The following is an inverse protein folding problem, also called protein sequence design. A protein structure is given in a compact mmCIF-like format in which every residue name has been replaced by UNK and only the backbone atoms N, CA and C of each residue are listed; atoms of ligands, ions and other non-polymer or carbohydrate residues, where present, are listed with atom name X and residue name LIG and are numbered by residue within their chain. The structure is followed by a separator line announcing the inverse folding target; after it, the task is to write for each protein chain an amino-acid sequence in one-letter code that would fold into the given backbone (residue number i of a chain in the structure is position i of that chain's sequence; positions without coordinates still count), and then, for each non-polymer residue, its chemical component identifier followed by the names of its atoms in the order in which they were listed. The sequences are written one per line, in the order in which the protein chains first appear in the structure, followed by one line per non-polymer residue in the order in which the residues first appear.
data_IF_462823139874
#
_entry.id   IF_462823139874
#
_cell.length_a   1.000
_cell.length_b   1.000
_cell.length_c   1.000
_cell.angle_alpha   90.00
_cell.angle_beta   90.00
_cell.angle_gamma   90.00
#
_symmetry.space_group_name_H-M   'P 1'
#
loop_
_entity.id
_entity.type
_entity.pdbx_description
1 polymer ?
#
# COMPACT_ATOMS: atom_id res chain seq x y z
N UNK A 1 -10.28 -13.23 2.56
CA UNK A 1 -10.17 -12.58 1.03
C UNK A 1 -11.75 -12.59 0.52
N UNK A 2 -11.86 -11.66 -0.52
CA UNK A 2 -13.38 -11.90 -1.67
C UNK A 2 -13.79 -12.98 -1.80
N UNK A 3 -13.06 -13.63 -2.16
CA UNK A 3 -13.26 -15.79 -2.35
C UNK A 3 -13.79 -16.15 -1.29
N UNK A 4 -13.14 -15.92 0.02
CA UNK A 4 -13.45 -16.82 0.94
C UNK A 4 -14.78 -16.15 1.24
N UNK A 5 -15.52 -15.02 1.46
CA UNK A 5 -16.49 -14.58 1.97
C UNK A 5 -17.43 -14.66 1.49
N UNK A 6 -16.91 -14.86 -0.73
CA UNK A 6 -18.50 -15.26 -1.56
C UNK A 6 -18.97 -16.31 -1.11
N UNK A 7 -17.85 -17.35 -0.75
CA UNK A 7 -18.64 -18.44 -0.51
C UNK A 7 -19.61 -18.91 0.85
N UNK A 8 -19.36 -17.73 1.90
CA UNK A 8 -20.46 -17.97 3.02
C UNK A 8 -21.44 -17.10 2.83
N UNK A 9 -21.78 -16.65 1.75
CA UNK A 9 -22.96 -15.37 1.70
C UNK A 9 -24.12 -15.94 0.34
N UNK A 10 -25.04 -15.77 0.21
CA UNK A 10 -25.89 -15.75 -0.85
C UNK A 10 -25.37 -14.88 -1.75
N UNK A 11 -25.83 -15.11 -2.77
CA UNK A 11 -25.22 -13.91 -4.13
C UNK A 11 -26.16 -12.92 -4.00
N UNK A 12 -27.40 -12.60 -3.38
CA UNK A 12 -27.92 -11.68 -2.96
C UNK A 12 -27.49 -10.93 -1.38
N UNK A 13 -26.89 -11.40 -0.83
CA UNK A 13 -26.01 -10.38 0.40
C UNK A 13 -24.71 -10.31 -0.48
N UNK A 14 -23.95 -11.07 -1.06
CA UNK A 14 -22.56 -11.10 -1.60
C UNK A 14 -22.67 -9.27 -2.07
N UNK A 15 -23.62 -9.38 -3.20
CA UNK A 15 -23.91 -8.00 -3.89
C UNK A 15 -24.26 -6.67 -2.99
N UNK A 16 -25.10 -6.78 -2.14
CA UNK A 16 -25.01 -5.92 -1.42
C UNK A 16 -24.36 -5.75 -0.66
N UNK A 17 -23.18 -6.55 0.04
CA UNK A 17 -22.10 -6.43 1.09
C UNK A 17 -20.73 -5.66 -0.37
N UNK A 18 -20.46 -6.22 -1.69
CA UNK A 18 -19.91 -5.50 -2.74
C UNK A 18 -20.42 -4.07 -3.00
N UNK A 19 -22.10 -3.76 -2.91
CA UNK A 19 -22.21 -2.29 -3.15
C UNK A 19 -21.57 -1.47 -1.89
N UNK A 20 -22.03 -1.46 -0.84
CA UNK A 20 -21.90 -1.26 0.44
C UNK A 20 -20.30 -0.83 0.38
N UNK A 21 -19.77 -1.88 0.37
CA UNK A 21 -17.90 -1.75 0.07
C UNK A 21 -17.66 -0.37 -0.77
N UNK A 22 -18.37 -0.86 -1.68
CA UNK A 22 -17.64 -0.16 -3.13
C UNK A 22 -18.02 1.42 -2.78
N UNK A 23 -19.31 1.62 -2.33
CA UNK A 23 -19.67 3.29 -2.06
C UNK A 23 -19.30 3.63 -1.04
N UNK A 24 -18.58 3.22 0.02
CA UNK A 24 -17.45 3.80 1.50
C UNK A 24 -16.33 3.69 0.57
N UNK A 25 -15.37 2.99 -0.08
CA UNK A 25 -14.50 2.76 -0.83
C UNK A 25 -14.73 4.19 -1.93
N UNK A 26 -15.20 4.30 -2.66
CA UNK A 26 -15.37 6.28 -3.79
C UNK A 26 -15.75 6.93 -2.83
N UNK A 27 -16.59 7.12 -2.11
CA UNK A 27 -16.90 8.27 -0.96
C UNK A 27 -15.51 9.08 -0.50
N UNK A 28 -14.86 8.77 -0.02
CA UNK A 28 -13.04 9.25 0.44
C UNK A 28 -12.15 9.48 -1.02
N UNK A 29 -12.38 8.79 -2.13
CA UNK A 29 -12.14 9.34 -3.18
C UNK A 29 -12.66 10.78 -4.26
N UNK A 30 -13.81 10.24 -4.14
CA UNK A 30 -14.67 12.11 -4.70
C UNK A 30 -14.12 12.95 -3.64
N UNK A 31 -14.75 12.52 -2.41
CA UNK A 31 -14.60 14.03 -1.13
C UNK A 31 -12.80 14.58 -1.17
N UNK A 32 -11.95 14.19 -1.70
CA UNK A 32 -10.61 14.46 -1.62
C UNK A 32 -10.34 14.79 -3.34
N UNK A 33 -11.47 15.06 -4.03
CA UNK A 33 -11.43 15.51 -5.56
C UNK A 33 -10.44 14.29 -6.57
N UNK A 34 -11.11 13.08 -6.21
CA UNK A 34 -10.56 12.12 -7.00
C UNK A 34 -11.40 11.81 -7.96
N UNK A 35 -11.05 11.16 -9.01
CA UNK A 35 -12.10 10.79 -10.41
C UNK A 35 -11.68 9.16 -10.25
N UNK A 36 -12.86 8.60 -9.73
CA UNK A 36 -13.26 7.32 -10.24
C UNK A 36 -12.82 6.89 -11.65
N UNK A 37 -11.65 5.68 -12.23
CA UNK A 37 -11.21 5.46 -13.41
C UNK A 37 -12.53 4.21 -13.48
N UNK A 38 -12.86 3.48 -12.82
CA UNK A 38 -13.60 2.03 -13.30
C UNK A 38 -13.07 1.43 -11.57
N UNK A 39 -14.46 0.03 -11.48
CA UNK A 39 -14.58 -0.49 -10.92
C UNK A 39 -14.23 -2.02 -11.09
N UNK A 40 -13.11 -2.65 -11.17
CA UNK A 40 -12.78 -4.26 -11.27
C UNK A 40 -13.09 -5.25 -10.33
N UNK A 41 -14.19 -5.80 -10.10
CA UNK A 41 -14.74 -6.58 -8.86
C UNK A 41 -14.60 -5.79 -7.82
N UNK A 42 -13.68 -5.97 -6.86
CA UNK A 42 -13.51 -5.49 -5.32
C UNK A 42 -12.84 -4.44 -5.58
N UNK A 43 -12.25 -4.22 -6.51
CA UNK A 43 -11.08 -3.07 -6.48
C UNK A 43 -11.43 -1.67 -7.11
N UNK A 44 -11.40 -0.61 -7.06
CA UNK A 44 -11.81 0.70 -7.15
C UNK A 44 -10.74 1.02 -8.03
N UNK A 45 -10.20 1.63 -9.15
CA UNK A 45 -9.52 2.09 -9.97
C UNK A 45 -9.79 3.57 -9.78
N UNK A 46 -8.87 4.78 -9.15
CA UNK A 46 -8.81 6.13 -9.20
C UNK A 46 -7.59 7.14 -9.78
N UNK A 47 -7.96 8.28 -10.10
CA UNK A 47 -6.91 9.21 -10.23
C UNK A 47 -6.89 10.92 -9.53
N UNK A 48 -6.12 11.30 -9.46
CA UNK A 48 -5.54 12.52 -9.03
C UNK A 48 -4.91 13.74 -9.95
N UNK A 49 -5.75 14.37 -10.72
CA UNK A 49 -4.77 15.45 -11.89
C UNK A 49 -5.84 16.36 -12.60
N UNK A 50 -4.99 17.15 -13.44
CA UNK A 50 -5.68 18.44 -14.16
C UNK A 50 -6.79 18.01 -14.84
N UNK A 51 -8.13 18.75 -15.04
CA UNK A 51 -8.05 20.01 -14.59
C UNK A 51 -8.59 20.34 -13.29
N UNK A 52 -9.28 18.87 -12.57
CA UNK A 52 -9.77 19.40 -11.04
C UNK A 52 -8.35 19.25 -10.07
N UNK A 53 -7.46 18.80 -10.64
CA UNK A 53 -6.32 18.64 -9.07
C UNK A 53 -5.70 19.26 -9.60
N UNK A 54 -4.35 20.09 -9.07
CA UNK A 54 -3.19 20.60 -9.70
C UNK A 54 -2.15 19.71 -9.15
N UNK A 55 -1.01 19.83 -10.07
CA UNK A 55 0.06 18.97 -9.57
C UNK A 55 1.00 19.29 -8.64
N UNK A 56 0.46 20.11 -7.74
CA UNK A 56 1.01 20.67 -6.66
C UNK A 56 0.14 19.51 -5.19
N UNK A 57 -1.24 19.46 -5.84
CA UNK A 57 -2.33 18.81 -4.56
C UNK A 57 -2.10 17.05 -4.80
N UNK A 58 -2.07 16.30 -6.15
CA UNK A 58 -2.99 15.14 -6.30
C UNK A 58 -2.23 14.32 -5.51
N UNK A 59 -0.76 14.40 -4.96
CA UNK A 59 -0.39 13.20 -4.59
C UNK A 59 -1.19 13.39 -2.39
N UNK A 60 -0.85 14.84 -2.29
CA UNK A 60 -1.65 14.78 -0.96
C UNK A 60 -3.00 14.11 -0.74
N UNK A 61 -3.97 14.44 -1.64
CA UNK A 61 -5.32 13.82 -1.58
C UNK A 61 -5.49 12.76 -1.76
N UNK A 62 -4.82 11.86 -3.06
CA UNK A 62 -4.44 10.65 -3.41
C UNK A 62 -4.24 9.82 -1.76
N UNK A 63 -3.07 10.60 -0.80
CA UNK A 63 -2.81 10.01 0.82
C UNK A 63 -3.93 9.93 1.67
N UNK A 64 -4.60 11.17 1.64
CA UNK A 64 -5.90 11.72 2.20
C UNK A 64 -7.03 10.49 2.43
N UNK A 65 -7.77 10.50 0.93
CA UNK A 65 -8.46 9.57 0.50
C UNK A 65 -7.90 8.63 0.70
N UNK A 66 -6.48 7.61 1.03
CA UNK A 66 -6.37 6.45 1.21
C UNK A 66 -6.39 5.90 2.70
N UNK A 67 -6.32 7.60 3.80
CA UNK A 67 -6.48 6.92 5.02
C UNK A 67 -7.92 6.86 5.42
N UNK A 68 -8.87 7.82 4.75
CA UNK A 68 -9.98 7.86 5.25
C UNK A 68 -10.71 6.54 4.87
N UNK A 69 -10.23 5.83 3.39
CA UNK A 69 -10.95 4.60 2.99
C UNK A 69 -10.44 3.53 4.34
N UNK A 70 -9.26 3.61 4.97
CA UNK A 70 -9.52 3.17 6.07
C UNK A 70 -10.03 3.53 7.35
N UNK A 71 -10.26 4.40 7.81
CA UNK A 71 -11.93 4.52 8.60
C UNK A 71 -13.22 4.38 8.04
N UNK A 72 -13.14 4.99 6.59
CA UNK A 72 -14.94 3.90 6.31
C UNK A 72 -14.91 2.53 6.57
N UNK A 73 -13.48 1.78 6.06
CA UNK A 73 -13.36 0.27 6.41
C UNK A 73 -13.69 -0.15 8.04
N UNK A 74 -13.17 0.68 8.86
CA UNK A 74 -13.79 0.61 9.97
C UNK A 74 -15.52 0.41 10.43
N UNK A 75 -16.18 1.46 9.71
CA UNK A 75 -17.48 1.65 9.77
C UNK A 75 -18.23 0.55 8.96
N UNK A 76 -17.38 -0.34 7.92
CA UNK A 76 -17.94 -0.94 6.84
C UNK A 76 -17.95 -2.73 8.07
N UNK A 77 -16.86 -2.47 8.89
CA UNK A 77 -17.12 -3.92 9.43
C UNK A 77 -17.91 -3.87 10.88
N UNK A 78 -18.30 -2.69 11.24
CA UNK A 78 -19.53 -2.65 12.55
C UNK A 78 -21.00 -2.95 11.61
N UNK A 79 -20.97 -2.62 10.68
CA UNK A 79 -22.27 -2.86 9.52
C UNK A 79 -22.04 -4.19 9.34
N UNK A 80 -21.36 -5.10 9.41
CA UNK A 80 -20.71 -6.72 8.84
C UNK A 80 -22.29 -7.69 10.16
N UNK A 81 -22.08 -7.68 10.86
CA UNK A 81 -22.96 -8.49 12.01
C UNK A 81 -24.53 -8.41 11.40
N UNK A 82 -25.08 -7.09 10.51
CA UNK A 82 -26.53 -6.96 10.28
C UNK A 82 -26.52 -7.33 8.78
N UNK A 83 -25.74 -7.37 8.16
CA UNK A 83 -25.85 -7.57 6.30
C UNK A 83 -25.41 -8.97 6.51
N UNK A 84 -24.63 -9.49 7.50
CA UNK A 84 -24.52 -11.24 7.23
C UNK A 84 -25.58 -12.11 8.25
N UNK A 85 -26.17 -11.10 9.07
CA UNK A 85 -27.61 -12.01 9.87
C UNK A 85 -26.33 -12.51 10.82
N UNK A 86 -25.46 -12.86 11.56
CA UNK A 86 -24.58 -13.61 12.00
C UNK A 86 -23.63 -12.65 12.93
N UNK A 87 -23.56 -13.17 14.38
CA UNK A 87 -22.61 -12.25 15.32
C UNK A 87 -21.54 -13.00 15.76
N UNK A 88 -20.86 -13.69 15.00
CA UNK A 88 -20.36 -14.62 15.81
C UNK A 88 -19.61 -15.30 14.04
N UNK A 89 -17.95 -15.65 14.12
CA UNK A 89 -17.36 -15.82 12.72
C UNK A 89 -17.47 -15.14 11.69
N UNK A 90 -17.30 -13.88 11.89
CA UNK A 90 -17.49 -12.97 11.11
C UNK A 90 -15.95 -12.90 10.19
N UNK A 91 -16.11 -12.59 9.13
CA UNK A 91 -14.64 -12.44 8.27
C UNK A 91 -14.08 -11.58 8.62
N UNK A 92 -13.02 -11.27 8.64
CA UNK A 92 -12.48 -10.12 8.79
C UNK A 92 -12.02 -9.51 7.40
N UNK A 93 -12.77 -8.40 6.83
CA UNK A 93 -12.36 -7.69 5.49
C UNK A 93 -11.11 -6.82 5.86
N UNK A 94 -10.17 -6.85 5.11
CA UNK A 94 -8.73 -6.11 4.94
C UNK A 94 -9.20 -5.29 3.50
N UNK A 95 -8.61 -4.33 3.78
CA UNK A 95 -8.40 -3.78 2.07
C UNK A 95 -6.14 -3.27 1.80
N UNK A 96 -6.02 -3.00 0.65
CA UNK A 96 -5.12 -2.77 0.25
C UNK A 96 -4.41 -1.50 -0.86
N UNK A 97 -4.27 -0.63 -1.03
CA UNK A 97 -3.96 0.26 -1.61
C UNK A 97 -2.36 0.73 -1.94
N UNK A 98 -2.54 1.09 -3.49
CA UNK A 98 -1.19 1.04 -3.90
C UNK A 98 -1.22 2.45 -4.50
N UNK A 99 -0.65 3.34 -4.43
CA UNK A 99 -0.62 4.69 -4.86
C UNK A 99 0.88 5.13 -5.88
N UNK A 100 0.55 5.67 -6.66
CA UNK A 100 2.04 5.93 -7.69
C UNK A 100 1.62 7.01 -7.99
N UNK A 101 3.05 8.37 -8.43
CA UNK A 101 2.72 9.56 -9.29
C UNK A 101 3.33 9.19 -10.47
N UNK A 102 3.36 9.68 -11.48
CA UNK A 102 3.75 9.81 -12.82
C UNK A 102 2.93 10.51 -13.74
N UNK A 103 3.55 10.29 -15.52
CA UNK A 103 2.77 11.30 -16.48
C UNK A 103 1.65 9.61 -16.90
N UNK A 104 0.41 10.41 -16.72
CA UNK A 104 -0.94 9.67 -17.57
C UNK A 104 -1.37 10.23 -18.54
N UNK A 105 -2.09 9.75 -19.53
CA UNK A 105 -2.36 9.80 -20.57
C UNK A 105 -4.29 9.80 -20.38
N UNK A 106 -5.19 10.81 -20.31
CA UNK A 106 -6.45 10.83 -19.62
C UNK A 106 -7.22 11.10 -21.43
N UNK A 107 -8.38 10.07 -21.70
CA UNK A 107 -8.89 10.05 -22.89
C UNK A 107 -9.93 9.26 -23.21
N UNK A 108 -10.66 9.23 -24.25
CA UNK A 108 -12.10 8.35 -24.48
C UNK A 108 -11.17 7.44 -25.20
N UNK A 109 -11.23 5.98 -24.51
CA UNK A 109 -10.45 4.68 -25.54
C UNK A 109 -11.73 3.92 -25.07
N UNK A 110 -11.64 3.27 -26.22
CA UNK A 110 -12.30 1.91 -26.71
C UNK A 110 -12.84 1.98 -28.13
N UNK A 111 -14.13 1.42 -28.51
CA UNK A 111 -14.39 0.84 -30.23
C UNK A 111 -15.17 2.13 -30.17
N UNK A 112 -15.58 2.63 -31.69
CA UNK A 112 -16.59 3.03 -32.02
C UNK A 112 -18.18 3.02 -31.44
N UNK A 113 -18.32 1.90 -30.85
CA UNK A 113 -19.55 1.49 -30.32
C UNK A 113 -19.24 1.59 -28.80
N UNK A 114 -18.13 1.42 -28.09
CA UNK A 114 -18.39 1.46 -26.91
C UNK A 114 -16.72 2.13 -26.26
N UNK A 115 -16.89 3.47 -25.97
CA UNK A 115 -15.94 4.50 -25.01
C UNK A 115 -16.00 4.81 -23.71
N UNK A 116 -15.27 4.49 -22.98
CA UNK A 116 -14.97 5.01 -21.83
C UNK A 116 -14.02 5.81 -21.34
N UNK A 117 -13.96 7.34 -20.85
CA UNK A 117 -13.36 8.22 -20.72
C UNK A 117 -12.40 7.44 -19.53
N UNK A 118 -11.58 7.25 -20.20
CA UNK A 118 -9.84 6.33 -19.06
C UNK A 118 -8.37 6.73 -19.23
N UNK A 119 -8.02 6.61 -18.23
CA UNK A 119 -6.55 7.36 -17.73
C UNK A 119 -5.88 5.90 -18.60
N UNK A 120 -4.54 6.06 -19.43
CA UNK A 120 -3.33 5.08 -19.56
C UNK A 120 -1.85 5.49 -19.31
N UNK A 121 -1.26 4.41 -18.43
CA UNK A 121 0.26 4.81 -18.24
C UNK A 121 0.55 4.29 -17.25
N UNK A 122 2.15 3.87 -17.30
CA UNK A 122 3.31 2.92 -16.27
C UNK A 122 2.49 3.54 -14.32
N UNK A 123 1.94 4.27 -14.02
CA UNK A 123 2.01 4.55 -12.43
C UNK A 123 0.42 3.60 -12.69
N UNK A 124 -0.07 3.99 -12.98
CA UNK A 124 -1.30 2.64 -12.57
C UNK A 124 -1.23 1.50 -12.15
N UNK A 125 -0.15 0.48 -13.82
CA UNK A 125 0.47 -0.88 -13.08
C UNK A 125 1.33 -1.05 -11.38
N UNK A 126 1.75 0.08 -11.82
CA UNK A 126 2.53 0.64 -10.21
C UNK A 126 2.01 0.57 -9.42
N UNK A 127 0.95 1.46 -9.49
CA UNK A 127 0.22 1.07 -8.13
C UNK A 127 -1.08 -0.05 -7.73
N UNK A 128 -1.20 -0.68 -9.15
CA UNK A 128 -1.77 -2.64 -8.75
C UNK A 128 -0.29 -3.38 -8.19
N UNK A 129 0.89 -3.01 -8.79
CA UNK A 129 1.48 -3.86 -8.21
C UNK A 129 1.81 -3.78 -6.92
N UNK A 130 1.89 -2.55 -6.36
CA UNK A 130 2.13 -1.89 -5.28
C UNK A 130 0.64 -2.63 -4.30
N UNK A 131 -0.47 -2.48 -4.87
CA UNK A 131 -1.54 -2.89 -3.68
C UNK A 131 -1.28 -4.71 -3.26
N UNK A 132 -0.47 -5.28 -4.61
CA UNK A 132 -0.91 -6.46 -4.06
C UNK A 132 0.68 -6.86 -3.22
N UNK A 133 1.63 -6.12 -3.05
CA UNK A 133 2.74 -6.05 -2.68
C UNK A 133 3.01 -6.09 -1.25
N UNK A 134 1.22 -5.02 -0.94
CA UNK A 134 1.28 -4.71 0.75
C UNK A 134 0.88 -6.30 1.44
N UNK A 135 0.51 -7.08 0.96
CA UNK A 135 0.83 -8.58 1.47
C UNK A 135 2.02 -9.32 1.55
N UNK A 136 3.38 -9.15 1.14
CA UNK A 136 4.19 -9.49 1.15
C UNK A 136 5.03 -8.28 2.74
N UNK A 137 4.91 -7.87 2.96
CA UNK A 137 5.12 -6.53 4.05
C UNK A 137 4.54 -6.45 5.33
N UNK A 138 3.14 -6.88 5.18
CA UNK A 138 2.01 -6.85 6.07
C UNK A 138 1.30 -5.20 5.91
N UNK A 139 1.82 -4.38 5.32
CA UNK A 139 1.39 -2.94 4.81
C UNK A 139 -0.08 -2.82 4.11
N UNK A 140 -0.69 -1.67 4.63
CA UNK A 140 -2.09 -1.31 3.71
C UNK A 140 -2.03 -0.73 2.81
N UNK A 141 -0.90 0.67 2.64
CA UNK A 141 -1.22 1.81 1.91
C UNK A 141 0.19 1.78 1.70
N UNK A 142 0.84 1.53 0.31
CA UNK A 142 2.14 1.71 0.21
C UNK A 142 2.29 2.42 -1.12
N UNK A 143 2.83 3.33 -1.05
CA UNK A 143 3.66 4.27 -2.32
C UNK A 143 5.05 4.00 -3.00
N UNK A 144 5.23 5.11 -4.22
CA UNK A 144 6.41 5.15 -5.15
C UNK A 144 6.75 6.34 -3.76
N UNK A 145 8.47 6.00 -4.28
CA UNK A 145 9.30 7.43 -3.91
C UNK A 145 8.33 8.90 -4.60
N UNK A 146 8.17 8.92 -5.41
CA UNK A 146 7.33 10.25 -6.38
C UNK A 146 5.97 10.63 -5.50
N UNK A 147 5.39 9.30 -4.89
CA UNK A 147 3.89 10.10 -4.04
C UNK A 147 4.55 10.30 -3.28
N UNK A 148 5.11 9.96 -2.55
CA UNK A 148 5.61 10.47 -0.89
C UNK A 148 6.47 11.80 -1.18
N UNK A 149 7.52 12.02 -1.82
CA UNK A 149 7.84 13.53 -2.05
C UNK A 149 6.89 14.42 -2.64
N UNK A 150 6.12 13.86 -3.14
CA UNK A 150 5.15 15.16 -3.94
C UNK A 150 4.20 15.63 -3.04
N UNK A 151 4.04 14.49 -1.66
CA UNK A 151 3.05 14.84 -0.68
C UNK A 151 3.87 15.41 0.59
N UNK A 152 4.80 15.18 0.73
CA UNK A 152 5.56 16.05 1.37
C UNK A 152 4.96 15.52 3.01
N UNK A 153 5.04 17.28 3.76
CA UNK A 153 5.10 17.22 4.77
C UNK A 153 3.28 17.20 5.62
N UNK A 154 2.46 16.73 4.05
CA UNK A 154 0.99 16.44 4.37
C UNK A 154 0.99 14.84 4.97
N UNK A 155 1.90 14.12 5.26
CA UNK A 155 1.61 12.92 5.40
C UNK A 155 3.22 12.29 6.70
N UNK A 156 2.58 11.08 7.04
CA UNK A 156 3.71 10.33 7.99
C UNK A 156 4.13 9.03 7.18
N UNK A 157 5.25 8.77 6.51
CA UNK A 157 5.25 7.57 6.06
C UNK A 157 6.34 6.88 6.93
N UNK A 158 6.96 5.73 6.62
CA UNK A 158 7.87 4.64 6.52
C UNK A 158 8.70 4.09 5.86
N UNK A 159 9.62 4.16 5.28
CA UNK A 159 10.32 3.60 4.05
C UNK A 159 10.13 2.15 4.38
N UNK A 160 10.08 1.32 3.07
CA UNK A 160 9.73 -0.45 3.49
C UNK A 160 10.71 -1.06 2.98
N UNK A 161 11.39 -0.47 1.35
CA UNK A 161 11.91 -1.46 0.60
C UNK A 161 12.54 -0.99 -0.60
N UNK A 162 13.73 -1.17 -1.30
CA UNK A 162 14.03 -0.90 -2.82
C UNK A 162 13.86 -1.78 -3.76
N UNK A 163 12.67 -1.47 -4.66
CA UNK A 163 12.09 -2.59 -5.74
C UNK A 163 12.46 -1.88 -7.05
N UNK A 164 12.51 -2.79 -8.27
CA UNK A 164 12.61 -2.42 -9.80
C UNK A 164 11.15 -2.48 -9.69
N UNK A 165 10.25 -1.60 -9.85
CA UNK A 165 8.75 -1.39 -10.37
C UNK A 165 8.71 -1.43 -11.45
N UNK A 166 7.71 -1.77 -12.00
CA UNK A 166 6.90 -2.15 -13.64
C UNK A 166 7.48 -1.47 -14.19
N UNK A 167 8.07 -1.82 -15.36
CA UNK A 167 8.31 -0.95 -16.43
C UNK A 167 9.73 -0.07 -15.93
N UNK A 168 10.30 0.18 -14.85
CA UNK A 168 11.45 0.90 -14.51
C UNK A 168 12.91 0.08 -14.82
N UNK A 169 14.10 0.52 -14.99
CA UNK A 169 15.62 -0.22 -14.82
C UNK A 169 16.30 0.14 -13.78
N UNK A 170 16.21 1.05 -12.82
CA UNK A 170 16.52 1.34 -11.66
C UNK A 170 15.38 0.59 -10.04
N UNK A 171 16.60 0.58 -9.06
CA UNK A 171 15.75 0.59 -7.65
C UNK A 171 15.37 2.15 -7.56
N UNK A 172 13.96 1.79 -7.31
CA UNK A 172 13.34 2.83 -6.57
C UNK A 172 13.08 2.56 -5.08
N UNK A 173 12.66 3.53 -3.54
CA UNK A 173 12.26 3.34 -2.66
C UNK A 173 10.49 3.15 -2.76
N UNK A 174 10.38 2.32 -2.16
CA UNK A 174 8.57 2.60 -1.79
C UNK A 174 8.29 2.94 -0.04
N UNK A 175 7.69 3.09 -0.29
CA UNK A 175 6.96 3.83 0.96
C UNK A 175 5.52 2.96 1.32
N UNK A 176 5.56 2.81 3.16
CA UNK A 176 4.32 2.83 3.89
C UNK A 176 3.77 4.10 3.88
N UNK A 177 2.16 4.26 3.74
CA UNK A 177 1.32 5.65 4.14
C UNK A 177 1.62 5.06 6.15
N UNK A 178 1.57 5.91 6.75
CA UNK A 178 1.06 5.35 8.28
C UNK A 178 0.28 6.33 8.64
N UNK A 179 0.01 7.68 8.46
CA UNK A 179 -0.76 8.73 9.34
C UNK A 179 -0.59 9.97 8.10
N UNK A 180 -1.29 11.13 9.26
CA UNK A 180 -0.72 12.71 8.64
C UNK A 180 -0.41 13.33 9.99
N UNK A 181 0.65 14.28 9.91
CA UNK A 181 1.47 14.44 10.69
C UNK A 181 0.28 15.03 12.33
N UNK A 182 0.84 14.26 13.45
CA UNK A 182 0.56 14.39 14.97
C UNK A 182 -0.72 13.43 15.29
N UNK A 183 -0.96 12.44 14.15
CA UNK A 183 -1.51 11.35 14.64
C UNK A 183 -0.97 10.01 15.21
N UNK A 184 0.16 9.82 14.72
CA UNK A 184 1.05 9.01 15.60
C UNK A 184 0.71 8.70 16.54
N UNK A 185 0.69 7.75 17.53
CA UNK A 185 0.96 7.26 18.86
C UNK A 185 2.72 7.03 19.00
N UNK A 186 3.04 7.54 20.15
CA UNK A 186 4.59 7.45 20.57
C UNK A 186 5.15 6.36 19.97
N UNK A 187 4.45 5.06 21.09
CA UNK A 187 4.98 3.89 19.79
C UNK A 187 4.95 3.69 18.51
N UNK A 188 3.99 4.47 17.64
CA UNK A 188 4.11 4.04 16.07
C UNK A 188 5.22 4.87 15.58
N UNK A 189 5.33 6.29 16.31
CA UNK A 189 6.80 6.84 15.70
C UNK A 189 7.77 6.16 17.01
N UNK A 190 8.48 5.77 17.63
CA UNK A 190 9.45 4.69 17.67
C UNK A 190 9.91 3.75 17.16
N UNK A 191 8.12 2.74 17.16
CA UNK A 191 8.46 1.87 15.74
C UNK A 191 9.29 2.16 14.30
N UNK A 192 8.27 3.71 14.00
CA UNK A 192 9.00 4.22 12.36
C UNK A 192 10.61 4.91 12.34
N UNK A 193 10.88 5.66 13.60
CA UNK A 193 12.32 6.16 13.71
C UNK A 193 13.22 4.58 13.42
N UNK A 194 13.10 3.72 14.19
CA UNK A 194 14.05 2.18 14.51
C UNK A 194 13.47 1.35 13.13
N UNK A 195 12.71 1.47 12.85
CA UNK A 195 12.69 0.64 11.66
C UNK A 195 13.35 1.77 10.63
N UNK A 196 13.56 3.05 10.15
CA UNK A 196 14.01 3.41 9.38
C UNK A 196 15.56 3.44 9.22
N UNK A 197 16.29 3.41 10.62
CA UNK A 197 17.42 3.79 10.92
C UNK A 197 17.96 2.00 10.75
N UNK A 198 17.04 0.90 10.77
CA UNK A 198 17.62 -0.45 10.39
C UNK A 198 17.76 -0.41 9.09
N UNK A 199 16.94 0.30 8.07
CA UNK A 199 16.78 -0.12 6.91
C UNK A 199 18.06 0.48 6.35
N UNK A 200 18.32 1.68 7.41
CA UNK A 200 19.86 2.79 6.39
C UNK A 200 20.75 1.84 6.59
N UNK A 201 20.60 1.09 7.67
CA UNK A 201 22.22 0.36 7.94
C UNK A 201 21.98 -1.14 7.53
N UNK A 202 21.03 -1.43 7.08
CA UNK A 202 20.41 -3.06 6.15
C UNK A 202 21.22 -2.81 4.97
N UNK A 203 20.65 -1.07 4.27
CA UNK A 203 21.08 -1.12 2.73
C UNK A 203 23.03 -0.88 2.98
N UNK A 204 23.40 -0.58 4.04
CA UNK A 204 25.10 -0.20 4.14
C UNK A 204 25.51 -1.60 4.39
N UNK A 205 24.60 -2.60 4.63
CA UNK A 205 25.24 -3.81 4.92
C UNK A 205 25.85 -3.79 6.39
N UNK A 206 25.69 -3.11 7.62
CA UNK A 206 26.06 -3.15 8.57
C UNK A 206 25.10 -4.03 9.51
N UNK A 207 24.69 -5.10 9.41
CA UNK A 207 23.79 -5.97 9.80
C UNK A 207 23.79 -6.40 11.60
N UNK A 208 24.92 -5.85 12.16
CA UNK A 208 24.91 -5.25 13.51
C UNK A 208 23.70 -4.35 13.93
N UNK A 209 24.36 -3.17 13.32
CA UNK A 209 23.35 -2.07 13.79
C UNK A 209 21.60 -2.45 13.03
N UNK A 210 21.78 -2.86 12.10
CA UNK A 210 20.30 -3.18 11.38
C UNK A 210 19.43 -4.74 11.87
N UNK A 211 20.30 -5.18 12.94
CA UNK A 211 19.31 -6.17 13.74
C UNK A 211 19.01 -5.79 14.95
N UNK A 212 20.25 -4.96 15.09
CA UNK A 212 19.70 -4.08 16.99
C UNK A 212 18.25 -3.55 16.91
N UNK A 213 18.22 -2.54 15.33
CA UNK A 213 17.32 -1.79 15.38
C UNK A 213 15.99 -2.45 15.01
N UNK A 214 16.17 -3.87 14.11
CA UNK A 214 14.82 -4.56 13.97
C UNK A 214 14.31 -5.32 14.95
N UNK A 215 15.43 -5.95 16.07
CA UNK A 215 14.91 -6.46 17.02
C UNK A 215 14.15 -5.61 18.31
N UNK A 216 14.64 -3.86 18.24
CA UNK A 216 13.67 -3.18 19.22
C UNK A 216 11.95 -3.00 18.47
N UNK A 217 12.48 -3.02 16.85
CA UNK A 217 11.24 -2.76 16.39
C UNK A 217 10.30 -4.07 16.66
N UNK A 218 10.76 -5.63 16.56
CA UNK A 218 9.87 -6.52 17.30
C UNK A 218 9.54 -6.65 18.19
N UNK A 219 10.30 -5.61 19.19
CA UNK A 219 10.09 -5.76 20.96
C UNK A 219 8.49 -4.88 21.06
N UNK A 220 8.73 -3.28 19.96
CA UNK A 220 7.50 -2.67 19.85
C UNK A 220 5.95 -3.45 19.56
N UNK A 221 6.49 -4.11 18.26
CA UNK A 221 5.25 -4.41 17.28
C UNK A 221 5.81 -5.86 16.62
N UNK A 222 5.82 -6.99 17.80
CA UNK A 222 6.32 -8.40 17.16
C UNK A 222 5.13 -8.60 16.21
N UNK A 223 4.35 -7.81 15.75
CA UNK A 223 3.06 -8.70 14.60
C UNK A 223 3.46 -8.04 13.09
N UNK A 224 4.86 -6.75 13.33
CA UNK A 224 5.06 -6.08 11.73
C UNK A 224 5.55 -6.87 11.35
N UNK A 225 5.07 -7.42 9.87
CA UNK A 225 5.82 -8.22 8.79
C UNK A 225 6.95 -8.05 8.12
N UNK A 226 6.78 -6.76 8.33
CA UNK A 226 8.48 -6.22 7.32
C UNK A 226 9.31 -6.38 8.36
N UNK A 227 9.54 -6.38 9.92
CA UNK A 227 10.02 -6.04 10.73
C UNK A 227 10.71 -7.37 10.61
N UNK A 228 9.76 -8.46 10.82
CA UNK A 228 9.94 -10.12 10.21
C UNK A 228 10.74 -10.19 9.59
N UNK A 229 10.82 -10.01 8.48
CA UNK A 229 11.32 -10.33 6.90
C UNK A 229 12.57 -9.76 6.73
N UNK A 230 12.69 -8.67 7.86
CA UNK A 230 14.29 -8.24 7.65
C UNK A 230 15.39 -8.79 8.48
N UNK A 231 14.94 -9.22 9.94
CA UNK A 231 15.17 -10.03 10.81
C UNK A 231 15.77 -11.42 9.83
N UNK A 232 14.53 -12.47 8.58
CA UNK A 232 14.89 -13.57 8.49
C UNK A 232 15.82 -12.92 7.25
N UNK A 233 16.25 -11.84 6.64
CA UNK A 233 16.93 -11.64 5.79
C UNK A 233 18.50 -11.42 5.83
N UNK A 234 18.28 -10.76 7.23
CA UNK A 234 19.68 -10.39 7.83
C UNK A 234 20.90 -11.64 8.49
N UNK A 235 19.67 -12.73 8.48
CA UNK A 235 20.49 -13.90 9.00
C UNK A 235 21.35 -14.88 7.79
N UNK A 236 20.16 -14.54 6.61
CA UNK A 236 20.87 -15.20 5.05
C UNK A 236 22.15 -14.30 4.92
N UNK A 237 21.68 -13.04 4.95
CA UNK A 237 23.00 -11.79 4.18
C UNK A 237 23.91 -11.83 4.92
N UNK A 238 24.40 -12.19 6.51
CA UNK A 238 25.03 -12.45 6.93
C UNK A 238 26.67 -13.86 6.47
N UNK A 239 25.29 -14.69 6.12
CA UNK A 239 26.37 -15.96 5.34
C UNK A 239 26.80 -15.65 4.22
N UNK A 240 25.97 -15.24 3.28
CA UNK A 240 25.93 -14.92 1.97
C UNK A 240 26.38 -13.14 1.55
N UNK A 241 26.93 -12.60 1.79
CA UNK A 241 27.16 -11.22 1.61
C UNK A 241 26.99 -10.32 0.04
N UNK A 242 26.30 -9.46 -0.49
CA UNK A 242 25.65 -9.49 -1.53
C UNK A 242 27.05 -8.52 -2.09
N UNK A 243 28.03 -8.72 -1.20
CA UNK A 243 29.13 -7.44 -1.82
C UNK A 243 28.76 -5.82 -2.05
N UNK A 244 29.97 -5.03 -2.46
CA UNK A 244 30.09 -3.64 -2.70
C UNK A 244 29.19 -3.09 -3.70
N UNK A 245 28.68 -4.14 -4.40
CA UNK A 245 27.97 -3.81 -5.80
C UNK A 245 26.20 -3.87 -5.67
N UNK A 246 26.10 -4.03 -4.47
CA UNK A 246 24.43 -4.21 -4.49
C UNK A 246 24.34 -3.09 -3.99
N UNK A 247 22.35 -3.03 -5.33
CA UNK A 247 21.99 -1.60 -5.31
C UNK A 247 20.74 -1.55 -3.84
N UNK A 248 20.96 -2.55 -3.25
CA UNK A 248 19.71 -2.80 -2.08
C UNK A 248 18.67 -3.41 -2.08
N UNK A 249 18.54 -4.59 -3.34
CA UNK A 249 17.55 -5.07 -3.86
C UNK A 249 17.29 -6.56 -3.53
N UNK A 250 16.55 -6.62 -2.87
CA UNK A 250 16.20 -8.28 -2.16
C UNK A 250 15.63 -9.08 -3.70
N UNK A 251 16.50 -9.88 -4.36
CA UNK A 251 16.36 -11.10 -4.89
C UNK A 251 15.70 -12.37 -4.60
N UNK A 252 14.95 -13.44 -5.34
CA UNK A 252 14.16 -14.25 -4.79
C UNK A 252 16.18 -15.55 -5.09
N UNK A 253 16.49 -15.20 -6.09
CA UNK A 253 18.12 -15.94 -6.40
C UNK A 253 19.05 -15.58 -5.21
N UNK A 254 18.70 -14.69 -4.30
CA UNK A 254 19.34 -14.73 -2.98
C UNK A 254 19.06 -16.39 -1.65
N UNK A 255 17.92 -16.56 -1.87
CA UNK A 255 17.44 -17.99 -1.25
C UNK A 255 17.97 -18.50 -1.79
N UNK A 256 18.37 -19.34 -2.91
CA UNK A 256 19.52 -20.24 -3.97
C UNK A 256 20.59 -20.93 -3.42
N UNK A 257 21.06 -20.26 -2.25
CA UNK A 257 22.76 -20.45 -1.42
C UNK A 257 22.13 -21.17 -0.49
N UNK A 258 20.96 -22.02 -0.15
CA UNK A 258 20.68 -22.68 0.32
C UNK A 258 20.43 -24.28 0.03
#
# INVERSE_FOLDING_TARGET
SFSTISELLTPTKLVMLINQYLTLAAEPILTHDGMIDQFIGDAVTAFWGPPFVSETEHAKRACWAALEQLTQLVKLRRLLPEIMGIRKGLPEIHIRIGLATGELVAGSIGSEQSKSYTVLGAPMQIAEYLEGANKRYGTTILMTETTQKAAAEAIVTRPIERLILPGQSTPSTIYELLDTPGNLTAQQEDLQMRFSLGLSAYWLQDWDIAQSHFAACSAIAPQDRATQLYLERIHILRQYSPGANWDGVWRESDRCFQ
#
